data_IF_052954762237
#
_entry.id   IF_052954762237
#
_cell.length_a   1.000
_cell.length_b   1.000
_cell.length_c   1.000
_cell.angle_alpha   90.00
_cell.angle_beta   90.00
_cell.angle_gamma   90.00
#
_symmetry.space_group_name_H-M   'P 1'
#
loop_
_entity.id
_entity.type
_entity.pdbx_description
1 polymer ?
#
# COMPACT_ATOMS: atom_id res chain seq x y z
N UNK A 1 23.89 8.05 -7.72
CA UNK A 1 24.79 6.97 -6.62
C UNK A 1 24.85 6.83 -5.10
N UNK A 2 24.11 7.99 -4.98
CA UNK A 2 23.54 8.10 -3.26
C UNK A 2 22.85 6.82 -3.05
N UNK A 3 21.69 6.14 -3.98
CA UNK A 3 21.08 5.21 -3.83
C UNK A 3 21.13 4.34 -4.29
N UNK A 4 22.49 3.97 -4.91
CA UNK A 4 23.28 2.68 -5.18
C UNK A 4 23.78 2.65 -3.61
N UNK A 5 24.54 2.80 -3.44
CA UNK A 5 24.91 3.14 -1.99
C UNK A 5 23.80 2.39 -0.73
N UNK A 6 22.75 2.93 -0.86
CA UNK A 6 21.80 2.44 0.02
C UNK A 6 21.11 0.97 -0.13
N UNK A 7 20.84 0.52 -1.71
CA UNK A 7 20.96 -0.55 -2.16
C UNK A 7 21.97 -1.90 -1.39
N UNK A 8 23.31 -1.40 -1.81
CA UNK A 8 24.52 -2.05 -1.49
C UNK A 8 24.32 -2.36 0.36
N UNK A 9 23.67 -0.96 0.57
CA UNK A 9 23.75 -1.31 2.46
C UNK A 9 22.41 -2.63 2.90
N UNK A 10 21.24 -2.56 1.76
CA UNK A 10 20.15 -3.05 1.99
C UNK A 10 20.62 -4.87 1.75
N UNK A 11 21.14 -4.99 0.63
CA UNK A 11 21.72 -6.08 0.34
C UNK A 11 22.93 -6.81 0.95
N UNK A 12 23.79 -5.45 1.88
CA UNK A 12 25.06 -6.63 3.13
C UNK A 12 23.88 -7.36 4.51
N UNK A 13 22.81 -6.40 4.64
CA UNK A 13 21.85 -6.67 5.70
C UNK A 13 21.40 -8.03 5.61
N UNK A 14 20.72 -8.28 4.32
CA UNK A 14 19.93 -9.52 3.88
C UNK A 14 18.45 -9.46 3.62
N UNK A 15 18.38 -7.92 2.86
CA UNK A 15 17.55 -7.57 2.41
C UNK A 15 17.11 -8.48 0.97
N UNK A 16 15.86 -9.26 0.84
CA UNK A 16 15.44 -9.85 -0.29
C UNK A 16 15.11 -9.28 -1.46
N UNK A 17 14.05 -8.16 -1.15
CA UNK A 17 13.37 -7.95 -1.87
C UNK A 17 13.44 -6.07 -1.63
N UNK A 18 13.46 -5.34 -3.00
CA UNK A 18 13.05 -3.67 -3.10
C UNK A 18 12.09 -3.74 -4.16
N UNK A 19 11.22 -2.43 -3.82
CA UNK A 19 9.72 -1.90 -4.53
C UNK A 19 10.55 -1.11 -4.79
N UNK A 20 10.45 -0.53 -5.86
CA UNK A 20 10.31 1.06 -6.29
C UNK A 20 9.54 1.39 -6.88
N UNK A 21 9.40 2.61 -6.03
CA UNK A 21 7.98 3.47 -5.51
C UNK A 21 8.00 4.65 -5.49
N UNK A 22 7.21 5.54 -4.87
CA UNK A 22 7.29 6.98 -4.64
C UNK A 22 6.08 7.38 -4.94
N UNK A 23 6.66 9.03 -5.54
CA UNK A 23 5.54 9.22 -6.55
C UNK A 23 4.87 8.78 -7.85
N UNK A 24 6.46 8.82 -8.78
CA UNK A 24 6.13 8.41 -9.91
C UNK A 24 7.77 7.70 -10.37
N UNK A 25 7.89 6.40 -9.78
CA UNK A 25 9.28 5.89 -10.29
C UNK A 25 9.87 6.28 -11.73
N UNK A 26 9.04 6.11 -12.47
CA UNK A 26 9.27 6.03 -14.27
C UNK A 26 10.07 7.42 -14.78
N UNK A 27 9.47 8.60 -13.19
CA UNK A 27 9.96 9.83 -13.31
C UNK A 27 11.87 10.48 -13.23
N UNK A 28 12.51 9.22 -13.01
CA UNK A 28 13.77 9.09 -12.65
C UNK A 28 14.42 8.77 -13.62
N UNK A 29 15.51 9.36 -14.28
CA UNK A 29 16.39 9.39 -15.29
C UNK A 29 17.11 8.21 -14.73
N UNK A 30 17.54 7.65 -13.49
CA UNK A 30 18.83 6.95 -13.25
C UNK A 30 17.74 5.55 -12.88
N UNK A 31 16.97 5.49 -13.34
CA UNK A 31 15.92 4.19 -12.62
C UNK A 31 16.52 2.95 -13.05
N UNK A 32 16.98 2.87 -14.31
CA UNK A 32 17.82 1.76 -14.64
C UNK A 32 19.15 1.36 -13.78
N UNK A 33 19.81 2.65 -13.67
CA UNK A 33 21.41 2.36 -13.20
C UNK A 33 21.02 1.40 -11.56
N UNK A 34 19.73 2.08 -10.82
CA UNK A 34 19.44 2.06 -9.77
C UNK A 34 19.02 0.04 -9.30
N UNK A 35 18.05 -0.10 -10.47
CA UNK A 35 17.94 -1.65 -10.96
C UNK A 35 19.21 -2.30 -11.41
N UNK A 36 20.20 -2.42 -12.08
CA UNK A 36 21.25 -2.80 -11.73
C UNK A 36 22.33 -2.69 -10.38
N UNK A 37 21.69 -2.06 -9.79
CA UNK A 37 22.50 -1.61 -8.28
C UNK A 37 21.51 -2.86 -7.63
N UNK A 38 20.83 -2.66 -7.85
CA UNK A 38 19.85 -3.75 -6.79
C UNK A 38 19.90 -5.53 -7.42
N UNK A 39 19.94 -5.96 -8.76
CA UNK A 39 20.49 -6.49 -9.64
C UNK A 39 21.96 -7.50 -8.99
N UNK A 40 23.12 -6.51 -8.80
CA UNK A 40 24.38 -6.81 -8.29
C UNK A 40 24.38 -7.25 -7.19
N UNK A 41 23.23 -6.60 -6.07
CA UNK A 41 22.89 -6.78 -4.58
C UNK A 41 22.27 -7.93 -4.38
N UNK A 42 21.92 -8.74 -5.68
CA UNK A 42 20.93 -10.34 -5.63
C UNK A 42 19.84 -9.73 -4.47
N UNK A 43 19.38 -8.51 -5.21
CA UNK A 43 17.87 -8.02 -5.11
C UNK A 43 17.30 -8.69 -5.59
N UNK A 44 15.82 -9.03 -5.35
CA UNK A 44 14.88 -9.04 -6.30
C UNK A 44 13.92 -7.47 -6.37
N UNK A 45 13.64 -7.03 -7.68
CA UNK A 45 13.33 -5.98 -7.70
C UNK A 45 12.26 -5.99 -8.80
N UNK A 46 10.80 -4.82 -7.67
CA UNK A 46 9.78 -4.61 -8.06
C UNK A 46 9.48 -3.46 -8.68
N UNK A 47 9.37 -3.07 -9.64
CA UNK A 47 8.53 -1.19 -9.90
C UNK A 47 7.23 -1.14 -9.94
N UNK A 48 6.55 -0.42 -8.78
CA UNK A 48 5.51 0.06 -8.82
C UNK A 48 5.30 1.00 -8.80
N UNK A 49 4.29 1.37 -10.66
CA UNK A 49 3.88 2.71 -11.17
C UNK A 49 3.09 2.32 -11.64
N UNK A 50 2.59 3.58 -11.75
CA UNK A 50 1.00 4.15 -12.43
C UNK A 50 1.30 4.03 -14.04
N UNK A 51 2.52 3.44 -14.78
CA UNK A 51 2.92 2.75 -16.15
C UNK A 51 2.19 4.26 -17.21
N UNK A 52 1.93 5.45 -16.80
CA UNK A 52 1.74 6.57 -18.01
C UNK A 52 2.78 6.59 -18.86
N UNK A 53 3.99 6.72 -18.08
CA UNK A 53 5.37 6.75 -19.27
C UNK A 53 6.27 5.52 -19.56
N UNK A 54 4.98 4.49 -19.28
CA UNK A 54 6.27 3.48 -19.54
C UNK A 54 5.76 2.70 -20.91
N UNK A 55 6.73 2.84 -21.70
CA UNK A 55 6.58 2.32 -23.38
C UNK A 55 8.02 1.27 -23.81
N UNK A 56 7.82 0.67 -24.53
CA UNK A 56 8.88 -0.34 -25.12
C UNK A 56 10.15 -0.04 -24.96
N UNK A 57 10.24 1.34 -25.54
CA UNK A 57 12.09 1.40 -25.22
C UNK A 57 12.19 1.67 -23.66
N UNK A 58 11.63 2.26 -23.02
CA UNK A 58 11.83 2.10 -21.11
C UNK A 58 11.93 1.03 -20.52
N UNK A 59 10.54 -0.06 -21.31
CA UNK A 59 10.53 -1.40 -20.82
C UNK A 59 11.80 -2.24 -21.01
N UNK A 60 12.12 -2.14 -22.31
CA UNK A 60 13.48 -2.71 -22.83
C UNK A 60 14.47 -2.52 -21.69
N UNK A 61 15.02 -1.02 -21.38
CA UNK A 61 16.03 -0.82 -20.77
C UNK A 61 15.82 -1.51 -19.16
N UNK A 62 15.03 -1.25 -18.87
CA UNK A 62 14.75 -1.83 -17.41
C UNK A 62 14.86 -3.48 -17.66
N UNK A 63 14.25 -3.98 -18.65
CA UNK A 63 14.71 -5.46 -18.68
C UNK A 63 16.09 -5.58 -18.77
N UNK A 64 16.79 -5.11 -20.02
CA UNK A 64 17.93 -4.89 -19.79
C UNK A 64 18.91 -4.82 -18.29
N UNK A 65 18.85 -3.92 -17.90
CA UNK A 65 18.87 -3.55 -15.78
C UNK A 65 18.77 -5.28 -15.21
N UNK A 66 17.60 -5.64 -15.35
CA UNK A 66 17.57 -6.50 -14.68
C UNK A 66 16.40 -6.36 -13.62
N UNK A 67 15.73 -5.92 -14.11
CA UNK A 67 14.22 -5.93 -13.64
C UNK A 67 13.46 -6.87 -13.63
N UNK A 68 12.97 -7.69 -12.42
CA UNK A 68 11.92 -8.87 -12.04
C UNK A 68 10.76 -9.18 -12.13
N UNK A 69 10.06 -8.07 -12.06
CA UNK A 69 8.81 -7.58 -11.86
C UNK A 69 8.24 -5.92 -12.51
N UNK A 70 7.10 -5.96 -12.95
CA UNK A 70 6.33 -4.67 -12.79
C UNK A 70 4.61 -5.09 -12.23
N UNK A 71 4.68 -3.90 -11.25
CA UNK A 71 2.97 -3.87 -10.35
C UNK A 71 2.09 -1.95 -11.47
N UNK A 72 1.60 -2.73 -12.01
CA UNK A 72 0.69 -1.65 -12.37
C UNK A 72 -0.64 -1.04 -11.66
N UNK A 73 -1.23 -0.17 -10.91
CA UNK A 73 -2.56 0.73 -10.54
C UNK A 73 -2.84 1.03 -11.38
N UNK A 74 -4.11 0.18 -11.43
CA UNK A 74 -5.41 1.00 -12.08
C UNK A 74 -6.59 0.45 -11.21
N UNK A 75 -7.38 1.38 -11.21
CA UNK A 75 -8.51 2.78 -10.58
C UNK A 75 -9.93 1.91 -10.87
N UNK A 76 -10.11 1.07 -12.09
CA UNK A 76 -11.54 0.47 -13.14
C UNK A 76 -11.08 0.14 -14.26
N UNK A 77 -12.24 -1.28 -14.18
CA UNK A 77 -12.09 -1.71 -15.59
C UNK A 77 -12.56 -0.68 -16.75
N UNK A 78 -13.53 0.25 -16.09
CA UNK A 78 -14.61 1.16 -16.68
C UNK A 78 -13.58 2.33 -17.45
N UNK A 79 -13.27 2.69 -18.39
CA UNK A 79 -12.17 3.88 -18.91
C UNK A 79 -12.91 4.92 -18.44
N UNK A 80 -13.73 5.46 -18.62
CA UNK A 80 -14.43 7.35 -17.92
C UNK A 80 -14.28 6.89 -16.35
N UNK A 81 -14.31 5.86 -15.57
CA UNK A 81 -14.43 5.63 -14.05
C UNK A 81 -12.22 5.68 -13.45
N UNK A 82 -11.98 5.15 -14.48
CA UNK A 82 -10.44 4.89 -13.92
C UNK A 82 -9.93 6.47 -14.12
N UNK A 83 -10.26 7.01 -15.17
CA UNK A 83 -9.63 8.27 -15.79
C UNK A 83 -10.04 9.46 -14.26
N UNK A 84 -11.44 9.17 -14.26
CA UNK A 84 -12.09 10.14 -13.39
C UNK A 84 -11.07 10.08 -11.87
N UNK A 85 -11.27 8.69 -11.14
CA UNK A 85 -10.21 8.19 -10.20
C UNK A 85 -8.80 8.19 -10.11
N UNK A 86 -8.05 8.64 -11.32
CA UNK A 86 -6.81 8.93 -11.20
C UNK A 86 -6.53 10.16 -11.84
N UNK A 87 -7.56 10.93 -12.07
CA UNK A 87 -7.33 12.60 -12.59
C UNK A 87 -6.39 12.64 -14.12
N UNK A 88 -6.37 11.78 -14.50
CA UNK A 88 -5.54 11.73 -15.85
C UNK A 88 -6.49 10.86 -16.86
N UNK A 89 -6.08 11.31 -17.80
CA UNK A 89 -6.29 10.32 -19.23
C UNK A 89 -5.26 9.49 -19.08
N UNK A 90 -5.37 8.05 -18.81
CA UNK A 90 -4.41 7.39 -18.37
C UNK A 90 -4.65 6.05 -18.75
N UNK A 91 -6.14 5.82 -18.26
CA UNK A 91 -6.29 4.14 -18.84
C UNK A 91 -6.03 3.32 -19.49
N UNK A 92 -6.07 3.82 -21.00
CA UNK A 92 -5.75 3.54 -22.17
C UNK A 92 -4.00 3.15 -22.13
N UNK A 93 -3.26 4.01 -21.74
CA UNK A 93 -1.75 4.16 -21.60
C UNK A 93 -1.44 2.97 -20.94
N UNK A 94 -2.08 3.28 -19.40
CA UNK A 94 -2.14 1.41 -18.65
C UNK A 94 -2.20 0.22 -19.18
N UNK A 95 -3.12 0.21 -19.98
CA UNK A 95 -3.96 -1.33 -20.97
C UNK A 95 -2.27 -1.59 -22.06
N UNK A 96 -1.71 -0.36 -22.64
CA UNK A 96 -0.59 -0.49 -23.51
C UNK A 96 0.78 -0.96 -22.61
N UNK A 97 0.62 -0.51 -21.47
CA UNK A 97 1.25 -0.17 -20.90
C UNK A 97 1.85 -1.85 -20.17
N UNK A 98 1.04 -2.36 -19.91
CA UNK A 98 0.54 -3.81 -19.56
C UNK A 98 0.63 -5.10 -20.37
N UNK A 99 0.20 -4.32 -21.71
CA UNK A 99 0.82 -5.11 -22.79
C UNK A 99 2.41 -5.86 -23.05
N UNK A 100 2.97 -4.25 -22.80
CA UNK A 100 4.53 -4.36 -23.07
C UNK A 100 5.11 -4.87 -22.15
N UNK A 101 4.84 -5.11 -20.93
CA UNK A 101 5.27 -5.60 -20.17
C UNK A 101 4.91 -7.82 -20.22
N UNK A 102 3.61 -7.74 -20.63
CA UNK A 102 4.02 -8.94 -20.41
C UNK A 102 4.61 -9.58 -21.85
N UNK A 103 4.20 -9.25 -22.98
CA UNK A 103 5.44 -9.16 -24.42
C UNK A 103 6.35 -8.98 -23.78
N UNK A 104 7.20 -8.67 -22.73
CA UNK A 104 8.37 -8.87 -22.60
C UNK A 104 9.19 -9.56 -21.41
N UNK A 105 7.88 -10.63 -20.91
CA UNK A 105 7.82 -11.77 -20.34
C UNK A 105 8.27 -11.12 -18.73
N UNK A 106 7.82 -9.67 -18.55
CA UNK A 106 7.55 -9.66 -17.07
C UNK A 106 6.50 -9.85 -16.23
N UNK A 107 7.06 -10.67 -14.81
CA UNK A 107 5.78 -11.12 -14.21
C UNK A 107 4.59 -9.80 -14.01
N UNK A 108 3.35 -9.70 -14.46
CA UNK A 108 2.95 -8.66 -14.09
C UNK A 108 1.41 -8.70 -12.93
N UNK A 109 1.89 -7.59 -11.94
CA UNK A 109 1.21 -7.83 -11.04
C UNK A 109 0.16 -6.66 -11.35
N UNK A 110 -1.58 -6.60 -11.17
CA UNK A 110 -2.01 -5.83 -11.08
C UNK A 110 -2.73 -5.50 -9.48
N UNK A 111 -2.80 -4.00 -9.04
CA UNK A 111 -3.04 -3.76 -8.04
C UNK A 111 -4.51 -2.18 -8.41
N UNK A 112 -5.26 -2.90 -7.59
CA UNK A 112 -6.54 -1.97 -7.53
C UNK A 112 -6.73 -1.42 -6.11
N UNK A 113 -6.32 0.12 -5.84
CA UNK A 113 -6.75 0.23 -4.38
C UNK A 113 -8.83 0.86 -4.22
N UNK A 114 -9.40 -0.09 -3.75
CA UNK A 114 -10.60 -0.46 -3.48
C UNK A 114 -11.24 0.76 -2.44
N UNK A 115 -12.33 1.43 -3.25
CA UNK A 115 -13.09 2.25 -2.31
C UNK A 115 -14.43 1.84 -2.94
N UNK A 116 -15.44 3.07 -2.61
CA UNK A 116 -16.48 3.08 -2.00
C UNK A 116 -17.18 3.09 -3.90
N UNK A 117 -16.44 3.72 -4.91
CA UNK A 117 -16.58 3.96 -6.29
C UNK A 117 -16.07 3.18 -6.83
N UNK A 118 -15.75 1.96 -6.53
CA UNK A 118 -15.15 0.90 -7.83
C UNK A 118 -15.37 -0.40 -7.31
N UNK A 119 -15.47 -0.45 -6.08
CA UNK A 119 -15.61 -1.84 -4.75
C UNK A 119 -16.74 -2.63 -5.58
N UNK A 120 -17.96 -2.09 -6.48
CA UNK A 120 -19.08 -2.88 -6.77
C UNK A 120 -18.60 -3.46 -8.16
N UNK A 121 -17.57 -2.96 -9.04
CA UNK A 121 -17.10 -3.12 -10.35
C UNK A 121 -16.62 -4.56 -10.12
N UNK A 122 -15.95 -5.29 -9.26
CA UNK A 122 -15.30 -6.12 -8.17
C UNK A 122 -14.93 -7.26 -9.75
N UNK A 123 -15.89 -7.56 -9.90
CA UNK A 123 -16.22 -8.72 -10.87
C UNK A 123 -15.06 -8.18 -12.20
N UNK A 124 -15.87 -7.33 -12.74
CA UNK A 124 -15.17 -6.55 -13.79
C UNK A 124 -13.66 -6.38 -13.86
N UNK A 125 -13.09 -5.97 -12.84
CA UNK A 125 -11.75 -5.64 -12.29
C UNK A 125 -11.14 -6.60 -12.40
N UNK A 126 -11.73 -7.95 -11.77
CA UNK A 126 -10.75 -9.37 -11.87
C UNK A 126 -11.19 -9.56 -13.35
N UNK A 127 -11.86 -9.54 -14.02
CA UNK A 127 -11.92 -10.21 -15.40
C UNK A 127 -10.86 -9.31 -16.27
N UNK A 128 -11.32 -7.88 -15.85
CA UNK A 128 -9.78 -7.43 -16.57
C UNK A 128 -8.22 -7.54 -16.19
N UNK A 129 -8.06 -8.22 -14.79
CA UNK A 129 -6.46 -8.75 -14.50
C UNK A 129 -6.13 -10.00 -15.41
N UNK A 130 -7.23 -11.27 -15.42
CA UNK A 130 -7.45 -12.03 -16.01
C UNK A 130 -7.30 -11.97 -17.91
N UNK A 131 -7.71 -10.59 -18.42
CA UNK A 131 -7.51 -10.43 -19.94
C UNK A 131 -5.83 -9.80 -20.17
N UNK A 132 -5.39 -9.08 -19.34
CA UNK A 132 -4.25 -8.65 -19.21
C UNK A 132 -3.17 -9.59 -18.79
N UNK A 133 -3.57 -11.51 -18.51
CA UNK A 133 -2.78 -12.41 -18.29
C UNK A 133 -1.99 -11.96 -16.85
N UNK A 134 -2.55 -11.17 -16.09
CA UNK A 134 -2.02 -10.72 -14.94
C UNK A 134 -1.30 -11.86 -13.75
N UNK A 135 -0.45 -12.38 -13.17
CA UNK A 135 0.41 -13.81 -12.41
C UNK A 135 -0.62 -12.99 -11.15
N UNK A 136 -0.90 -12.05 -10.38
CA UNK A 136 -1.41 -11.44 -9.15
C UNK A 136 -2.04 -10.14 -9.71
N UNK A 137 -3.08 -10.19 -8.78
CA UNK A 137 -4.14 -9.38 -8.64
C UNK A 137 -4.23 -8.68 -6.75
N UNK A 138 -3.90 -7.49 -6.99
CA UNK A 138 -3.72 -7.52 -5.45
C UNK A 138 -5.03 -6.00 -5.50
N UNK A 139 -6.14 -6.53 -4.56
CA UNK A 139 -7.15 -5.76 -4.14
C UNK A 139 -7.13 -5.08 -3.05
N UNK A 140 -6.81 -3.94 -3.10
CA UNK A 140 -5.70 -3.38 -1.67
C UNK A 140 -6.76 -2.37 -1.36
N UNK A 141 -7.56 -2.36 -0.34
CA UNK A 141 -8.79 -1.10 0.49
C UNK A 141 -7.68 -0.17 0.87
N UNK A 142 -8.81 0.83 0.59
CA UNK A 142 -7.96 2.27 1.08
C UNK A 142 -7.34 2.44 2.39
N UNK A 143 -6.21 2.97 2.94
CA UNK A 143 -5.50 3.41 3.64
C UNK A 143 -5.96 4.50 4.41
N UNK A 144 -6.69 4.77 5.33
CA UNK A 144 -7.51 6.01 5.99
C UNK A 144 -6.19 6.46 6.84
N UNK A 145 -5.27 6.84 5.99
CA UNK A 145 -4.51 8.28 6.60
C UNK A 145 -4.27 9.87 5.49
N UNK A 146 -4.03 10.67 6.22
CA UNK A 146 -3.94 11.93 5.63
C UNK A 146 -4.82 12.22 4.77
N UNK A 147 -5.02 12.31 3.70
CA UNK A 147 -6.14 13.01 2.65
C UNK A 147 -7.29 11.76 2.61
N UNK A 148 -7.15 10.66 2.80
CA UNK A 148 -7.67 9.59 2.59
C UNK A 148 -8.60 9.42 3.92
N UNK A 149 -7.84 9.96 5.02
CA UNK A 149 -8.55 10.04 6.53
C UNK A 149 -9.38 11.34 6.24
N UNK A 150 -9.17 11.85 6.05
CA UNK A 150 -10.33 13.41 5.65
C UNK A 150 -11.28 13.04 4.64
N UNK A 151 -11.54 12.39 3.85
CA UNK A 151 -12.36 11.73 2.42
C UNK A 151 -13.08 10.37 2.80
N UNK A 152 -12.83 10.14 4.20
CA UNK A 152 -13.39 9.11 4.61
C UNK A 152 -14.63 8.40 4.15
N UNK A 153 -15.45 9.73 4.20
CA UNK A 153 -16.84 8.92 4.17
C UNK A 153 -17.42 8.98 2.93
N UNK A 154 -16.97 9.84 2.00
CA UNK A 154 -17.03 9.02 0.38
C UNK A 154 -16.17 7.97 -0.37
N UNK A 155 -15.13 7.13 0.72
CA UNK A 155 -14.19 6.91 -0.03
C UNK A 155 -14.44 5.09 0.80
N UNK A 156 -14.52 5.38 2.60
CA UNK A 156 -15.25 3.69 3.14
C UNK A 156 -16.21 3.51 2.65
N UNK A 157 -15.69 2.07 1.39
CA UNK A 157 -17.12 1.19 1.66
C UNK A 157 -18.09 0.41 2.83
N UNK A 158 -19.10 0.39 2.63
CA UNK A 158 -20.09 -0.09 3.56
C UNK A 158 -19.45 -1.59 3.88
N UNK A 159 -20.53 -1.96 4.95
CA UNK A 159 -20.32 -3.55 5.74
C UNK A 159 -20.34 -4.20 4.59
N UNK A 160 -21.78 -3.85 3.89
CA UNK A 160 -22.40 -4.76 2.95
C UNK A 160 -21.72 -4.92 1.38
N UNK A 161 -21.26 -3.54 1.03
CA UNK A 161 -20.27 -3.34 -0.24
C UNK A 161 -18.83 -4.72 0.13
N UNK A 162 -18.52 -4.83 1.66
CA UNK A 162 -17.13 -5.44 1.97
C UNK A 162 -17.49 -7.01 1.66
N UNK A 163 -18.61 -7.40 2.02
CA UNK A 163 -19.31 -8.59 2.41
C UNK A 163 -19.64 -9.25 1.10
N UNK A 164 -20.53 -8.34 -0.05
CA UNK A 164 -20.46 -8.53 -1.04
C UNK A 164 -18.95 -8.86 -2.36
N UNK A 165 -18.45 -7.90 -2.17
CA UNK A 165 -16.73 -7.74 -2.37
C UNK A 165 -15.94 -9.44 -1.74
N UNK A 166 -16.22 -10.12 -0.43
CA UNK A 166 -15.62 -10.75 -0.20
C UNK A 166 -16.06 -11.98 -0.78
N UNK A 167 -17.29 -12.12 -1.17
CA UNK A 167 -17.96 -13.18 -2.01
C UNK A 167 -17.59 -13.49 -3.19
N UNK A 168 -17.11 -12.49 -4.34
CA UNK A 168 -16.65 -12.11 -5.42
C UNK A 168 -15.77 -12.83 -5.80
N UNK A 169 -14.88 -12.27 -4.41
CA UNK A 169 -13.15 -12.62 -4.38
C UNK A 169 -13.04 -14.27 -4.06
N UNK A 170 -13.83 -14.54 -3.45
CA UNK A 170 -13.87 -15.88 -3.23
C UNK A 170 -14.23 -17.00 -4.37
N UNK A 171 -15.26 -16.83 -5.25
CA UNK A 171 -15.79 -17.25 -6.41
C UNK A 171 -14.84 -17.35 -7.19
N UNK A 172 -13.75 -16.24 -7.39
CA UNK A 172 -13.24 -15.37 -8.70
C UNK A 172 -11.40 -16.24 -8.10
N UNK A 173 -11.52 -16.84 -6.98
CA UNK A 173 -10.17 -17.23 -6.58
C UNK A 173 -10.17 -18.70 -6.58
N UNK A 174 -11.22 -19.82 -6.10
CA UNK A 174 -11.63 -20.75 -7.03
C UNK A 174 -11.34 -20.69 -8.57
N UNK A 175 -11.90 -19.94 -9.31
CA UNK A 175 -12.36 -20.33 -10.91
C UNK A 175 -10.31 -19.96 -11.58
N UNK A 176 -10.10 -18.78 -10.47
CA UNK A 176 -9.07 -18.77 -10.84
C UNK A 176 -7.29 -19.09 -10.43
N UNK A 177 -7.69 -20.53 -9.97
CA UNK A 177 -6.58 -20.75 -9.23
C UNK A 177 -5.81 -21.61 -9.88
N UNK A 178 -4.56 -21.55 -9.33
CA UNK A 178 -3.44 -21.60 -10.26
C UNK A 178 -3.17 -20.95 -11.78
N UNK A 179 -4.24 -19.55 -11.60
CA UNK A 179 -3.72 -18.79 -12.75
C UNK A 179 -3.27 -17.72 -12.36
N UNK A 180 -4.30 -17.06 -11.09
CA UNK A 180 -4.06 -15.83 -10.88
C UNK A 180 -3.96 -15.77 -9.43
N UNK A 181 -2.78 -15.53 -8.97
CA UNK A 181 -2.86 -15.32 -7.10
C UNK A 181 -3.71 -13.50 -6.56
N UNK A 182 -4.63 -13.66 -6.07
CA UNK A 182 -5.34 -12.91 -6.16
C UNK A 182 -5.58 -12.41 -4.15
N UNK A 183 -4.95 -11.32 -3.85
CA UNK A 183 -4.82 -10.83 -2.55
C UNK A 183 -6.20 -9.87 -2.57
N UNK A 184 -6.60 -10.35 -1.62
CA UNK A 184 -7.59 -9.28 -0.90
C UNK A 184 -7.27 -8.91 0.11
N UNK A 185 -7.23 -7.61 0.04
CA UNK A 185 -7.22 -6.74 1.37
C UNK A 185 -8.18 -5.90 2.13
N UNK A 186 -8.39 -6.51 3.39
CA UNK A 186 -10.08 -5.79 3.94
C UNK A 186 -9.68 -5.19 5.05
N UNK A 187 -10.01 -3.88 5.30
CA UNK A 187 -9.89 -2.64 5.89
C UNK A 187 -10.07 -3.29 7.49
N UNK A 188 -9.12 -3.33 8.51
CA UNK A 188 -9.33 -3.58 9.95
C UNK A 188 -10.48 -3.13 10.59
N UNK A 189 -11.25 -2.31 10.06
CA UNK A 189 -12.04 -1.51 10.70
C UNK A 189 -13.50 -2.19 10.96
N UNK A 190 -13.72 -3.08 9.86
CA UNK A 190 -14.46 -4.56 10.34
C UNK A 190 -14.19 -5.75 11.04
N UNK A 191 -13.19 -5.49 11.53
CA UNK A 191 -12.78 -6.91 12.11
C UNK A 191 -13.01 -6.93 13.37
N UNK A 192 -12.42 -7.88 14.35
CA UNK A 192 -12.59 -8.03 15.58
C UNK A 192 -11.04 -8.27 15.92
N UNK A 193 -10.01 -8.42 15.15
CA UNK A 193 -8.50 -7.86 15.06
C UNK A 193 -7.85 -7.36 14.37
N UNK A 194 -7.01 -6.05 14.69
CA UNK A 194 -6.16 -5.56 14.23
C UNK A 194 -5.12 -6.80 13.36
N UNK A 195 -5.03 -6.94 12.17
CA UNK A 195 -3.79 -6.82 11.16
C UNK A 195 -2.17 -6.93 12.08
N UNK A 196 -1.43 -7.63 11.90
CA UNK A 196 0.10 -7.32 12.50
C UNK A 196 0.13 -6.26 11.42
N UNK A 197 1.14 -4.95 11.71
CA UNK A 197 1.43 -4.16 11.14
C UNK A 197 2.93 -4.18 10.92
N UNK A 198 2.85 -4.51 9.24
CA UNK A 198 3.89 -4.98 8.83
C UNK A 198 4.97 -6.40 9.33
N UNK A 199 4.02 -7.49 10.23
CA UNK A 199 4.02 -8.46 10.82
C UNK A 199 5.15 -8.17 11.87
N UNK A 200 4.95 -6.98 12.76
CA UNK A 200 5.44 -6.56 13.81
C UNK A 200 6.83 -5.36 13.18
N UNK A 201 6.46 -4.30 14.07
CA UNK A 201 7.02 -2.95 13.61
C UNK A 201 8.30 -2.94 13.83
N UNK A 202 9.30 -2.63 12.60
CA UNK A 202 11.02 -2.31 12.85
C UNK A 202 10.95 -3.71 12.77
N UNK A 203 10.35 -4.77 12.08
CA UNK A 203 10.59 -6.47 12.32
C UNK A 203 11.39 -6.99 10.77
N UNK A 204 10.67 -6.86 9.35
CA UNK A 204 10.56 -7.20 8.59
C UNK A 204 10.86 -6.28 7.25
N UNK A 205 10.44 -5.00 7.81
CA UNK A 205 10.11 -3.90 6.40
C UNK A 205 10.55 -2.86 6.57
N UNK A 206 11.26 -2.23 5.72
CA UNK A 206 12.01 -0.34 6.37
C UNK A 206 11.57 0.10 4.83
N UNK A 207 10.67 1.81 4.71
CA UNK A 207 10.96 2.47 3.47
C UNK A 207 12.19 3.52 3.31
N UNK A 208 12.67 4.03 2.43
CA UNK A 208 13.51 5.31 2.56
C UNK A 208 12.51 6.14 1.90
N UNK A 209 12.04 7.13 2.22
CA UNK A 209 11.43 8.26 1.38
C UNK A 209 12.52 8.79 0.26
N UNK A 210 11.69 9.33 -0.23
CA UNK A 210 12.81 10.63 -1.23
C UNK A 210 13.72 11.53 -0.75
N UNK A 211 13.69 12.04 0.41
CA UNK A 211 13.96 12.77 1.29
C UNK A 211 15.24 12.07 1.88
N UNK A 212 15.41 10.73 1.88
CA UNK A 212 16.62 9.89 2.76
C UNK A 212 15.71 9.25 4.22
N UNK A 213 14.81 9.59 4.91
CA UNK A 213 14.68 9.20 6.09
C UNK A 213 14.21 7.47 6.00
N UNK A 214 14.61 7.17 7.30
CA UNK A 214 14.18 5.59 6.90
C UNK A 214 12.55 5.30 8.05
N UNK A 215 11.66 4.70 7.14
CA UNK A 215 10.61 4.41 8.12
C UNK A 215 10.50 2.90 8.14
N UNK A 216 9.79 2.31 9.47
CA UNK A 216 9.54 1.55 9.60
C UNK A 216 7.86 0.83 8.78
N UNK A 217 7.75 1.86 8.45
CA UNK A 217 6.33 1.65 7.60
C UNK A 217 6.29 2.72 7.09
N UNK A 218 5.99 2.90 5.09
CA UNK A 218 5.09 3.65 4.45
C UNK A 218 4.10 5.19 5.21
N UNK A 219 3.44 5.16 5.92
CA UNK A 219 2.37 5.78 6.66
C UNK A 219 2.79 5.72 8.24
N UNK A 220 4.40 5.52 8.73
CA UNK A 220 4.80 5.91 10.27
C UNK A 220 4.93 7.48 10.32
N UNK A 221 5.26 8.19 9.16
CA UNK A 221 5.34 9.50 9.25
C UNK A 221 4.13 10.25 9.60
N UNK A 222 3.16 9.76 10.03
CA UNK A 222 1.48 10.29 10.11
C UNK A 222 1.64 10.02 11.78
N UNK A 223 2.78 9.65 12.83
CA UNK A 223 2.96 9.29 13.84
C UNK A 223 2.89 10.80 14.58
N UNK A 224 3.08 11.78 14.94
CA UNK A 224 3.27 12.29 15.70
C UNK A 224 4.42 12.71 16.94
N UNK A 225 5.68 13.01 17.00
CA UNK A 225 6.56 13.20 17.68
C UNK A 225 7.53 12.33 17.27
N UNK A 226 7.28 11.50 16.78
CA UNK A 226 8.15 10.30 15.96
C UNK A 226 9.20 10.65 14.79
N UNK A 227 10.74 10.52 14.96
CA UNK A 227 11.81 11.09 14.15
C UNK A 227 12.02 10.40 13.80
N UNK A 228 12.67 10.44 12.63
CA UNK A 228 13.04 9.23 11.64
C UNK A 228 14.55 9.58 11.01
N UNK A 229 15.47 8.60 11.64
CA UNK A 229 17.31 8.84 10.91
C UNK A 229 17.11 8.50 9.28
N UNK A 230 18.23 9.98 8.88
CA UNK A 230 18.28 9.68 7.55
C UNK A 230 19.71 8.91 6.83
N UNK A 231 19.38 8.47 6.02
CA UNK A 231 20.69 7.87 5.07
C UNK A 231 21.50 8.50 5.02
N UNK A 232 21.61 9.81 5.09
CA UNK A 232 23.10 10.52 4.43
C UNK A 232 23.78 10.78 5.88
N UNK A 233 22.98 10.21 7.39
CA UNK A 233 23.70 10.42 8.37
C UNK A 233 24.66 9.50 9.34
N UNK A 234 23.23 8.10 8.89
CA UNK A 234 23.67 7.08 9.23
C UNK A 234 23.33 5.70 8.58
N UNK A 235 24.30 5.02 8.60
CA UNK A 235 24.49 3.65 7.66
C UNK A 235 22.89 3.12 8.01
N UNK A 236 22.50 2.21 7.41
CA UNK A 236 21.45 1.70 7.28
C UNK A 236 21.02 0.63 8.05
N UNK A 237 22.28 -0.09 8.66
CA UNK A 237 22.63 -0.89 9.26
C UNK A 237 22.37 -0.64 10.47
N UNK A 238 22.78 0.70 11.30
CA UNK A 238 22.48 1.96 12.38
C UNK A 238 21.27 1.67 12.75
N UNK A 239 20.70 2.73 11.12
CA UNK A 239 19.24 2.98 11.33
C UNK A 239 18.22 1.53 12.10
N UNK A 240 18.36 0.57 11.65
CA UNK A 240 17.46 -0.57 11.56
C UNK A 240 17.90 -1.24 13.17
N UNK A 241 19.31 -1.01 13.74
CA UNK A 241 19.16 -1.74 15.09
C UNK A 241 18.94 -0.43 16.24
N UNK A 242 19.31 0.41 15.71
CA UNK A 242 19.32 1.49 16.94
C UNK A 242 18.48 2.71 17.29
N UNK A 243 18.06 2.85 15.99
CA UNK A 243 16.80 4.15 16.06
C UNK A 243 15.68 3.91 17.03
N UNK A 244 15.53 4.92 17.35
CA UNK A 244 14.26 5.08 18.25
C UNK A 244 13.23 4.49 17.57
N UNK A 245 13.20 5.23 16.44
CA UNK A 245 11.47 5.26 14.97
C UNK A 245 11.62 3.86 15.24
N UNK A 246 12.58 2.47 15.04
CA UNK A 246 12.29 1.46 14.96
C UNK A 246 12.21 0.57 16.04
N UNK A 247 12.88 1.17 17.47
CA UNK A 247 12.75 0.03 18.75
C UNK A 247 11.87 0.50 19.46
N UNK A 248 10.86 1.87 18.84
CA UNK A 248 10.19 2.58 20.16
C UNK A 248 8.31 1.36 20.33
N UNK A 249 8.47 0.70 19.16
CA UNK A 249 7.34 -0.55 18.97
C UNK A 249 7.72 -1.93 18.56
N UNK A 250 9.09 -2.42 18.46
CA UNK A 250 9.46 -3.28 18.42
C UNK A 250 9.53 -4.46 19.69
N UNK A 251 8.77 -5.34 19.41
CA UNK A 251 8.62 -6.81 20.12
C UNK A 251 7.52 -6.34 20.64
N UNK A 252 7.24 -7.09 22.40
CA UNK A 252 6.03 -6.87 23.02
C UNK A 252 6.26 -6.01 24.27
N UNK A 253 7.34 -5.62 24.70
CA UNK A 253 7.30 -5.17 25.83
C UNK A 253 6.78 -3.79 26.38
N UNK A 254 6.58 -2.90 25.28
CA UNK A 254 6.01 -1.52 25.20
C UNK A 254 4.37 -1.71 25.00
N UNK A 255 3.77 -2.72 24.65
CA UNK A 255 2.29 -3.14 24.75
C UNK A 255 2.09 -3.08 26.09
N UNK A 256 1.00 -1.96 26.39
CA UNK A 256 -0.04 -1.83 27.61
C UNK A 256 -0.72 -2.90 27.34
N UNK A 257 -1.68 -2.87 28.27
CA UNK A 257 -2.89 -3.62 28.78
C UNK A 257 -3.98 -3.93 27.77
N UNK A 258 -4.98 -4.69 27.15
CA UNK A 258 -5.00 -5.72 27.52
C UNK A 258 -3.52 -6.70 26.27
N UNK A 259 -2.96 -5.71 25.63
CA UNK A 259 -1.93 -6.60 24.54
C UNK A 259 -1.02 -7.07 25.14
N UNK A 260 0.00 -6.84 26.22
CA UNK A 260 0.74 -7.31 26.99
C UNK A 260 -0.04 -8.80 27.65
N UNK A 261 -1.04 -9.37 28.13
CA UNK A 261 -1.24 -10.43 28.81
C UNK A 261 -1.96 -11.26 27.64
N UNK A 262 -2.49 -10.66 26.27
CA UNK A 262 -3.04 -11.06 25.06
C UNK A 262 -1.77 -12.57 24.54
N UNK A 263 -3.03 -13.50 24.81
CA UNK A 263 -2.41 -14.68 23.74
C UNK A 263 -1.86 -14.25 22.23
N UNK A 264 -2.36 -13.45 21.58
CA UNK A 264 -2.22 -12.68 20.34
C UNK A 264 -0.99 -11.55 20.49
N UNK A 265 -0.38 -11.52 21.81
CA UNK A 265 0.48 -10.40 21.57
C UNK A 265 1.63 -10.70 20.35
N UNK A 266 1.96 -11.87 20.27
CA UNK A 266 3.12 -12.31 19.08
C UNK A 266 2.33 -12.84 17.58
N UNK A 267 0.99 -12.50 17.65
CA UNK A 267 0.81 -12.89 16.24
C UNK A 267 0.33 -10.97 15.91
N UNK A 268 -0.64 -10.52 16.44
CA UNK A 268 -0.95 -9.25 15.89
C UNK A 268 -0.04 -8.14 16.15
N UNK A 269 0.77 -8.25 17.03
CA UNK A 269 2.19 -7.05 17.69
C UNK A 269 1.46 -5.98 17.83
N UNK A 270 -0.23 -6.10 18.50
CA UNK A 270 -1.07 -4.89 19.15
C UNK A 270 -1.19 -4.28 17.75
N UNK A 271 -1.29 -4.81 16.62
CA UNK A 271 -2.07 -4.25 15.48
C UNK A 271 -1.17 -2.64 15.09
N UNK A 272 -1.50 -2.24 14.35
CA UNK A 272 -1.26 -0.63 13.53
C UNK A 272 -1.02 0.37 14.40
N UNK A 273 0.13 0.69 14.50
CA UNK A 273 1.00 2.02 15.19
C UNK A 273 0.35 3.24 14.85
N UNK A 274 0.17 3.16 13.29
CA UNK A 274 -0.72 4.77 12.62
C UNK A 274 -1.72 4.74 12.76
N UNK A 275 -3.07 3.69 12.80
CA UNK A 275 -4.04 3.78 12.96
C UNK A 275 -4.63 3.90 14.27
N UNK A 276 -3.74 3.46 15.60
CA UNK A 276 -3.52 3.46 16.60
C UNK A 276 -3.47 5.35 17.24
N UNK A 277 -2.72 5.93 16.48
CA UNK A 277 -2.44 7.45 16.84
C UNK A 277 -3.32 8.18 15.89
N UNK A 278 -3.93 7.57 14.62
CA UNK A 278 -4.64 8.94 14.01
C UNK A 278 -6.65 9.20 14.56
N UNK A 279 -6.85 7.55 15.18
CA UNK A 279 -7.93 7.14 15.70
C UNK A 279 -7.83 7.83 17.11
N UNK A 280 -6.98 7.58 17.95
CA UNK A 280 -6.90 8.21 19.07
C UNK A 280 -6.03 9.01 19.78
N UNK A 281 -4.99 9.61 18.63
CA UNK A 281 -3.78 10.98 18.96
C UNK A 281 -2.90 10.04 19.53
N UNK A 282 -3.03 8.59 20.04
CA UNK A 282 -1.86 7.81 21.01
C UNK A 282 -1.29 6.23 20.09
N UNK A 283 -0.29 6.76 19.59
CA UNK A 283 0.38 5.07 18.83
C UNK A 283 0.57 4.52 19.89
N UNK A 284 0.65 4.70 21.19
CA UNK A 284 1.27 3.54 22.44
C UNK A 284 -0.07 2.86 22.83
N UNK A 285 -1.07 3.22 22.36
CA UNK A 285 -2.32 2.51 22.82
C UNK A 285 -2.42 0.67 22.00
N UNK A 286 -3.78 0.81 22.97
CA UNK A 286 -4.15 -1.28 21.90
C UNK A 286 -4.66 -0.39 21.03
N UNK A 287 -4.61 -1.17 19.39
CA UNK A 287 -5.12 -0.52 18.55
C UNK A 287 -6.97 -0.35 18.43
N UNK A 288 -7.87 0.04 18.32
CA UNK A 288 -8.96 0.41 18.22
C UNK A 288 -9.83 -1.15 17.57
N UNK A 289 -8.88 -1.03 16.59
CA UNK A 289 -9.79 -2.48 15.35
C UNK A 289 -9.57 -3.52 16.30
N UNK A 290 -8.85 -3.72 17.11
CA UNK A 290 -9.34 -5.06 18.54
C UNK A 290 -10.47 -5.12 19.07
N UNK A 291 -10.94 -5.68 19.44
CA UNK A 291 -12.60 -6.06 20.12
C UNK A 291 -12.05 -6.09 21.42
N UNK A 292 -10.73 -6.10 22.06
CA UNK A 292 -10.83 -5.90 23.49
C UNK A 292 -10.15 -4.14 23.84
N UNK A 293 -9.85 -4.01 22.63
CA UNK A 293 -9.31 -2.56 22.96
C UNK A 293 -10.36 -1.63 24.17
N UNK A 294 -9.71 -0.79 24.69
CA UNK A 294 -10.54 0.12 25.55
C UNK A 294 -10.79 1.43 24.33
N UNK A 295 -10.55 1.21 23.35
CA UNK A 295 -10.73 2.52 22.42
C UNK A 295 -11.38 1.95 21.63
N UNK A 296 -11.82 0.65 20.90
CA UNK A 296 -12.95 0.36 20.30
C UNK A 296 -14.32 1.40 19.81
N UNK A 297 -14.89 2.05 21.13
CA UNK A 297 -16.32 2.50 20.09
C UNK A 297 -15.84 4.22 19.89
N UNK A 298 -14.43 4.25 19.76
CA UNK A 298 -13.99 5.69 19.07
C UNK A 298 -13.70 4.87 17.97
N UNK A 299 -13.51 3.58 17.01
CA UNK A 299 -13.46 3.03 16.23
C UNK A 299 -14.99 3.06 15.59
N UNK A 300 -15.95 2.67 16.55
CA UNK A 300 -17.24 2.17 15.94
C UNK A 300 -18.21 3.61 15.85
N UNK A 301 -17.67 4.26 16.48
CA UNK A 301 -18.42 6.13 15.96
C UNK A 301 -17.87 6.39 14.80
N UNK A 302 -16.38 6.41 14.48
CA UNK A 302 -15.67 6.50 13.13
C UNK A 302 -16.43 5.80 12.14
N UNK A 303 -17.05 4.32 12.25
CA UNK A 303 -17.36 3.77 11.18
C UNK A 303 -19.09 4.15 10.99
N UNK A 304 -19.86 4.02 12.11
CA UNK A 304 -21.13 4.69 11.99
C UNK A 304 -21.13 6.12 11.63
N UNK A 305 -20.06 6.91 11.20
CA UNK A 305 -20.52 8.53 10.75
C UNK A 305 -20.03 8.46 9.58
N UNK A 306 -20.16 7.14 9.06
CA UNK A 306 -19.90 7.38 7.53
C UNK A 306 -20.90 6.49 6.66
N UNK A 307 -21.55 5.44 8.06
CA UNK A 307 -22.44 4.14 7.06
C UNK A 307 -23.86 5.27 7.23
N UNK A 308 -23.95 6.21 7.38
CA UNK A 308 -24.97 7.40 8.23
C UNK A 308 -24.70 8.21 6.61
N UNK A 309 -23.58 8.27 6.13
CA UNK A 309 -23.49 9.79 4.94
C UNK A 309 -23.83 9.12 3.81
N UNK A 310 -24.48 8.04 3.92
CA UNK A 310 -25.29 7.43 2.52
C UNK A 310 -24.44 7.40 0.89
N UNK A 311 -25.11 6.45 0.33
CA UNK A 311 -24.72 6.21 -1.09
C UNK A 311 -24.79 7.72 -1.89
N UNK A 312 -25.04 8.87 -1.44
CA UNK A 312 -25.30 10.20 -2.72
C UNK A 312 -23.55 11.02 -2.57
N UNK A 313 -22.57 10.41 -1.48
CA UNK A 313 -21.18 10.89 -1.95
C UNK A 313 -20.56 10.79 -3.03
N UNK A 314 -21.40 9.79 -3.58
CA UNK A 314 -20.67 9.47 -4.97
C UNK A 314 -21.85 9.01 -6.63
N UNK A 315 -21.95 10.07 -6.56
CA UNK A 315 -23.36 10.09 -7.76
C UNK A 315 -22.08 10.12 -8.88
N UNK A 316 -22.22 9.08 -9.39
CA UNK A 316 -21.43 9.30 -11.23
C UNK A 316 -21.64 10.92 -11.73
N UNK A 317 -22.57 11.89 -11.40
CA UNK A 317 -22.98 13.10 -12.02
C UNK A 317 -22.09 14.27 -11.66
N UNK A 318 -21.66 14.16 -10.37
CA UNK A 318 -21.67 15.15 -9.27
C UNK A 318 -19.59 15.73 -9.88
N UNK A 319 -19.70 16.14 -11.16
CA UNK A 319 -18.06 16.42 -11.80
C UNK A 319 -17.46 16.99 -10.88
N UNK A 320 -17.77 16.75 -9.63
CA UNK A 320 -16.77 17.35 -8.19
C UNK A 320 -16.99 16.17 -7.37
N UNK A 321 -15.99 15.42 -7.34
CA UNK A 321 -16.22 14.73 -6.03
C UNK A 321 -16.46 14.71 -4.35
N UNK A 322 -16.50 16.19 -4.25
CA UNK A 322 -16.82 16.67 -3.13
C UNK A 322 -15.48 16.25 -2.24
N UNK A 323 -14.39 16.06 -2.54
CA UNK A 323 -13.11 15.56 -2.06
C UNK A 323 -12.52 16.98 -1.62
N UNK A 324 -11.94 17.21 -0.53
CA UNK A 324 -11.27 18.31 0.13
C UNK A 324 -9.73 17.86 -0.64
N UNK A 325 -9.24 19.11 -1.63
CA UNK A 325 -8.60 19.10 -2.55
C UNK A 325 -6.83 18.67 -1.94
N UNK A 326 -5.97 17.79 -2.13
CA UNK A 326 -4.70 17.07 -2.16
C UNK A 326 -3.75 18.28 -1.99
N UNK A 327 -3.70 18.80 -0.75
CA UNK A 327 -2.27 19.64 -0.41
C UNK A 327 -1.00 18.47 -0.84
N UNK A 328 -0.70 18.57 -1.69
CA UNK A 328 0.71 18.37 -1.38
C UNK A 328 1.33 18.84 -0.81
N UNK A 329 2.60 18.36 0.36
CA UNK A 329 3.47 19.10 1.19
C UNK A 329 4.22 19.99 0.14
N UNK A 330 4.78 20.81 1.00
CA UNK A 330 6.11 21.90 0.08
C UNK A 330 6.64 21.36 -0.49
N UNK A 331 7.02 21.40 -1.44
CA UNK A 331 8.67 21.11 -2.12
C UNK A 331 9.62 21.09 -1.79
#
# INVERSE_FOLDING_TARGET
>A
MEWGRVLGEAARMGVLHVGFSGGEPLQRADLAELVAHARAGGLYSNLITSAIGLDLHRAKELRQAGLDSVQISFQSDQHALADRIAGADAHARKLGAARIVRELGFPLTVNVVLHRGNIERLAQIISLAESLAAERLELANTQYYGWAFRNRAALLPSRAQIAQAAQVVSAARQRLAGKIEILFVIPDYYGERPKPCMNGWGRRFLTVNPAGDVLPCPTAGEIAGLRFDNVRARPLAWIWSESEAFNRFRGTEWMPVPCRDCQFQNVDFGGCRCQAALITGRADVTDPACSLSPHRNELTRFVESIEDAGPETWSAEAGNLGLAPRRNPPS
#
